data_IF_997815766156
#
_entry.id   IF_997815766156
#
_cell.length_a   1.000
_cell.length_b   1.000
_cell.length_c   1.000
_cell.angle_alpha   90.00
_cell.angle_beta   90.00
_cell.angle_gamma   90.00
#
_symmetry.space_group_name_H-M   'P 1'
#
loop_
_entity.id
_entity.type
_entity.pdbx_description
1 polymer ?
#
# COMPACT_ATOMS: atom_id res chain seq x y z
N UNK A 1 21.84 -10.18 16.43
CA UNK A 1 21.34 -10.10 14.86
C UNK A 1 20.21 -9.22 14.08
N UNK A 2 19.08 -9.28 14.15
CA UNK A 2 18.50 -8.11 13.37
C UNK A 2 17.85 -6.93 13.95
N UNK A 3 18.29 -6.70 15.26
CA UNK A 3 18.19 -5.71 16.55
C UNK A 3 19.36 -4.86 15.42
N UNK A 4 20.40 -5.49 15.98
CA UNK A 4 21.92 -4.60 15.12
C UNK A 4 21.78 -4.09 13.48
N UNK A 5 20.83 -4.83 12.67
CA UNK A 5 20.52 -4.89 11.50
C UNK A 5 19.50 -3.92 10.93
N UNK A 6 19.02 -3.01 11.97
CA UNK A 6 17.99 -2.11 11.65
C UNK A 6 18.10 -0.83 12.91
N UNK A 7 19.15 -0.97 13.81
CA UNK A 7 19.28 0.10 14.78
C UNK A 7 20.18 1.14 13.96
N UNK A 8 19.91 2.33 14.06
CA UNK A 8 20.66 3.80 13.64
C UNK A 8 22.19 3.90 14.05
N UNK A 9 22.18 3.22 15.52
CA UNK A 9 23.86 3.46 16.22
C UNK A 9 24.67 2.25 15.25
N UNK A 10 23.93 1.27 14.89
CA UNK A 10 24.98 0.34 14.23
C UNK A 10 25.03 -0.39 13.04
N UNK A 11 24.71 0.77 11.79
CA UNK A 11 24.79 0.57 10.83
C UNK A 11 23.30 0.58 10.17
N UNK A 12 22.47 0.42 10.81
CA UNK A 12 21.39 -0.22 10.42
C UNK A 12 20.56 0.30 9.45
N UNK A 13 19.79 -0.58 8.33
CA UNK A 13 18.96 -0.05 7.33
C UNK A 13 17.75 0.43 7.75
N UNK A 14 17.37 1.50 7.37
CA UNK A 14 16.22 1.66 8.27
C UNK A 14 15.42 2.22 6.46
N UNK A 15 15.27 0.91 6.00
CA UNK A 15 14.07 0.93 4.99
C UNK A 15 12.88 0.35 5.00
N UNK A 16 12.21 0.28 3.87
CA UNK A 16 10.88 -0.23 4.35
C UNK A 16 10.87 -1.52 4.38
N UNK A 17 11.85 -2.58 3.76
CA UNK A 17 11.78 -4.06 3.94
C UNK A 17 12.35 -4.51 5.04
N UNK A 18 13.58 -3.80 5.61
CA UNK A 18 14.17 -4.35 7.30
C UNK A 18 13.36 -3.49 8.43
N UNK A 19 12.43 -2.69 8.22
CA UNK A 19 11.17 -2.75 9.14
C UNK A 19 10.43 -3.24 9.19
N UNK A 20 9.85 -3.70 8.32
CA UNK A 20 8.06 -4.24 8.08
C UNK A 20 8.74 -6.12 8.11
N UNK A 21 9.99 -6.60 7.92
CA UNK A 21 10.49 -7.54 8.25
C UNK A 21 10.69 -7.74 9.93
N UNK A 22 10.88 -6.64 10.71
CA UNK A 22 11.08 -6.82 11.98
C UNK A 22 9.44 -6.72 12.45
N UNK A 23 8.67 -5.89 12.15
CA UNK A 23 7.16 -5.65 12.49
C UNK A 23 6.46 -7.34 12.34
N UNK A 24 6.95 -7.44 11.32
CA UNK A 24 6.30 -9.30 10.96
C UNK A 24 6.86 -10.47 12.44
N UNK A 25 7.78 -10.10 12.69
CA UNK A 25 8.60 -11.09 13.65
C UNK A 25 7.95 -10.98 15.07
N UNK A 26 7.66 -9.27 15.38
CA UNK A 26 7.47 -8.95 16.50
C UNK A 26 5.61 -9.84 16.50
N UNK A 27 4.92 -9.46 15.43
CA UNK A 27 3.63 -10.19 15.51
C UNK A 27 3.36 -11.29 16.02
N UNK A 28 5.00 -12.23 15.37
CA UNK A 28 4.51 -13.67 15.82
C UNK A 28 5.00 -14.02 17.13
N UNK A 29 5.75 -12.98 17.35
CA UNK A 29 6.13 -12.88 19.04
C UNK A 29 5.20 -12.46 20.00
N UNK A 30 3.80 -11.98 19.59
CA UNK A 30 3.00 -11.81 20.30
C UNK A 30 3.53 -10.09 21.07
N UNK A 31 4.12 -9.43 20.18
CA UNK A 31 4.41 -8.11 20.59
C UNK A 31 4.08 -7.22 19.95
N UNK A 32 2.69 -6.77 19.76
CA UNK A 32 2.11 -6.50 19.13
C UNK A 32 2.29 -4.65 18.78
N UNK A 33 2.35 -4.45 20.12
CA UNK A 33 3.01 -2.69 20.06
C UNK A 33 4.24 -2.44 19.46
N UNK A 34 5.09 -3.00 19.74
CA UNK A 34 6.56 -2.97 18.92
C UNK A 34 6.36 -3.16 17.61
N UNK A 35 5.36 -4.46 17.12
CA UNK A 35 5.19 -4.57 15.49
C UNK A 35 4.49 -3.03 14.89
N UNK A 36 3.35 -2.29 15.66
CA UNK A 36 3.19 -1.61 15.04
C UNK A 36 4.16 -0.21 14.66
N UNK A 37 4.55 0.04 15.57
CA UNK A 37 5.43 1.06 15.90
C UNK A 37 6.76 0.43 14.66
N UNK A 38 7.05 -0.29 14.32
CA UNK A 38 8.28 -0.61 13.46
C UNK A 38 7.21 -1.12 12.13
N UNK A 39 6.19 -1.13 12.22
CA UNK A 39 5.29 -0.84 10.65
C UNK A 39 5.24 0.62 10.29
N UNK A 40 4.77 1.24 11.69
CA UNK A 40 4.26 2.75 11.19
C UNK A 40 5.97 2.89 10.45
N UNK A 41 6.45 3.30 10.98
CA UNK A 41 8.42 3.88 10.85
C UNK A 41 8.36 3.23 9.18
N UNK A 42 8.31 2.13 9.37
CA UNK A 42 8.50 1.23 7.96
C UNK A 42 7.54 2.16 6.71
N UNK A 43 6.37 2.31 7.04
CA UNK A 43 5.44 3.27 6.36
C UNK A 43 6.10 4.87 5.58
N UNK A 44 6.63 4.84 7.51
CA UNK A 44 7.00 6.56 6.97
C UNK A 44 8.41 6.71 5.90
N UNK A 45 9.38 5.39 5.67
CA UNK A 45 10.53 5.79 4.74
C UNK A 45 10.50 4.86 3.56
N UNK A 46 8.85 4.35 3.25
CA UNK A 46 8.82 3.51 2.71
C UNK A 46 8.52 4.36 0.86
N UNK A 47 8.75 4.16 -0.07
CA UNK A 47 8.30 4.53 -1.09
C UNK A 47 7.48 4.43 -1.98
N UNK A 48 6.50 4.84 -2.72
CA UNK A 48 5.43 4.52 -3.50
C UNK A 48 5.13 3.20 -3.64
N UNK A 49 6.28 2.91 -4.28
CA UNK A 49 6.45 1.60 -4.93
C UNK A 49 5.86 0.55 -4.02
N UNK A 50 7.09 0.73 -2.99
CA UNK A 50 6.86 -0.12 -1.52
C UNK A 50 5.46 -0.40 -0.81
N UNK A 51 5.29 0.80 -0.70
CA UNK A 51 3.71 0.63 0.23
C UNK A 51 2.36 0.47 -0.69
N UNK A 52 2.84 0.44 -1.88
CA UNK A 52 1.71 0.69 -2.83
C UNK A 52 1.54 -1.50 -2.62
N UNK A 53 3.16 -2.06 -3.13
CA UNK A 53 3.37 -3.67 -3.12
C UNK A 53 2.77 -4.05 -1.41
N UNK A 54 3.15 -3.50 -0.33
CA UNK A 54 2.51 -3.78 0.69
C UNK A 54 0.85 -3.74 0.87
N UNK A 55 0.44 -2.71 0.66
CA UNK A 55 -0.80 -2.54 0.64
C UNK A 55 -1.67 -3.52 -0.53
N UNK A 56 -0.94 -4.21 -1.64
CA UNK A 56 -2.11 -4.89 -2.63
C UNK A 56 -1.33 -6.60 -1.80
N UNK A 57 -0.51 -6.87 -0.79
CA UNK A 57 -0.03 -7.86 -0.18
C UNK A 57 -1.00 -7.54 0.82
N UNK A 58 -1.60 -7.04 1.89
CA UNK A 58 -2.86 -6.93 2.81
C UNK A 58 -3.93 -7.35 1.58
N UNK A 59 -4.45 -7.01 0.60
CA UNK A 59 -5.82 -7.20 0.02
C UNK A 59 -5.53 -8.80 -0.37
N UNK A 60 -3.75 -8.94 -0.72
CA UNK A 60 -4.07 -10.97 -0.70
C UNK A 60 -5.02 -11.76 0.31
N UNK A 61 -4.45 -10.92 1.40
CA UNK A 61 -4.77 -11.27 2.71
C UNK A 61 -5.88 -11.01 3.30
N UNK A 62 -6.85 -10.79 2.75
CA UNK A 62 -7.72 -9.99 2.48
C UNK A 62 -8.54 -9.23 3.92
N UNK A 63 -7.40 -8.60 4.23
CA UNK A 63 -6.88 -7.49 5.20
C UNK A 63 -7.16 -5.85 4.36
N UNK A 64 -8.71 -6.01 4.09
CA UNK A 64 -9.09 -4.83 3.02
C UNK A 64 -9.18 -3.42 3.74
N UNK A 65 -9.41 -3.04 5.08
CA UNK A 65 -9.24 -2.14 5.63
C UNK A 65 -7.90 -1.40 6.14
N UNK A 66 -7.00 -2.28 6.69
CA UNK A 66 -5.73 -1.82 6.33
C UNK A 66 -4.95 -1.96 5.33
N UNK A 67 -4.93 -2.48 3.92
CA UNK A 67 -4.74 -2.38 2.91
C UNK A 67 -5.34 -0.45 2.31
N UNK A 68 -6.38 -0.55 2.82
CA UNK A 68 -6.88 0.73 2.35
C UNK A 68 -5.83 2.02 3.35
N UNK A 69 -5.80 2.08 4.29
CA UNK A 69 -4.67 2.74 5.36
C UNK A 69 -3.84 2.81 4.65
N UNK A 70 -2.94 1.81 4.40
CA UNK A 70 -1.65 1.73 3.23
C UNK A 70 -1.65 2.50 2.75
N UNK A 71 -2.76 2.86 1.51
CA UNK A 71 -3.03 3.15 0.72
C UNK A 71 -3.42 4.61 0.79
N UNK A 72 -3.69 5.17 1.25
CA UNK A 72 -4.17 6.65 1.97
C UNK A 72 -3.29 7.16 2.40
N UNK A 73 -2.15 6.48 3.67
CA UNK A 73 -1.01 7.25 3.57
C UNK A 73 -0.04 6.93 2.15
N UNK A 74 0.36 6.16 1.95
CA UNK A 74 1.12 5.93 0.14
C UNK A 74 0.97 7.24 -0.58
N UNK A 75 -0.97 7.96 -0.88
CA UNK A 75 -1.11 8.69 -1.56
C UNK A 75 -0.84 10.10 -0.77
N UNK A 76 -0.74 10.26 0.46
CA UNK A 76 -0.67 11.49 0.72
C UNK A 76 0.84 11.51 0.86
N UNK A 77 1.47 10.58 1.39
CA UNK A 77 2.93 10.68 1.69
C UNK A 77 3.74 10.91 0.28
N UNK A 78 3.13 10.68 -0.80
CA UNK A 78 3.97 10.53 -2.34
C UNK A 78 3.01 11.63 -3.26
N UNK A 79 2.21 12.55 -2.54
CA UNK A 79 1.57 13.68 -3.57
C UNK A 79 1.27 12.92 -4.25
N UNK A 80 -0.18 11.85 -4.73
CA UNK A 80 -0.39 11.36 -5.89
C UNK A 80 0.57 10.86 -6.52
N UNK A 81 2.02 10.76 -6.41
CA UNK A 81 2.37 9.87 -7.43
C UNK A 81 1.92 8.30 -7.94
N UNK A 82 2.65 8.27 -9.00
CA UNK A 82 2.27 7.00 -9.43
C UNK A 82 3.18 5.77 -8.61
N UNK A 83 2.32 4.77 -8.05
CA UNK A 83 1.20 3.96 -8.53
C UNK A 83 0.04 4.56 -7.63
N UNK A 84 0.14 5.45 -6.84
CA UNK A 84 -0.96 6.01 -5.07
C UNK A 84 -2.48 5.99 -5.70
N UNK A 85 -2.86 6.52 -6.90
CA UNK A 85 -4.70 6.09 -6.94
C UNK A 85 -4.76 5.38 -7.67
N UNK A 86 -4.05 4.28 -8.38
CA UNK A 86 -4.21 2.81 -8.62
C UNK A 86 -4.66 1.86 -7.46
N UNK A 87 -3.38 1.96 -6.05
CA UNK A 87 -4.33 1.70 -4.62
C UNK A 87 -4.97 2.02 -4.02
N UNK A 88 -5.25 3.76 -3.70
CA UNK A 88 -6.90 4.10 -3.63
C UNK A 88 -7.82 2.93 -4.37
N UNK A 89 -8.23 3.05 -5.62
CA UNK A 89 -9.10 2.15 -6.72
C UNK A 89 -8.87 0.71 -5.60
N UNK A 90 -7.75 0.45 -5.57
CA UNK A 90 -8.17 -1.23 -5.18
C UNK A 90 -8.66 -1.16 -4.10
N UNK A 91 -8.13 -0.65 -2.96
CA UNK A 91 -8.28 -0.07 -1.39
C UNK A 91 -10.02 0.21 -1.02
N UNK A 92 -10.16 1.35 -1.97
CA UNK A 92 -11.51 2.03 -2.18
C UNK A 92 -12.75 0.25 -2.66
N UNK A 93 -12.48 -0.24 -3.81
CA UNK A 93 -13.31 -1.40 -4.11
C UNK A 93 -13.13 -2.30 -3.51
N UNK A 94 -12.19 -2.93 -2.50
CA UNK A 94 -12.10 -4.00 -1.51
C UNK A 94 -13.02 -3.38 -0.45
N UNK A 95 -13.09 -2.31 -0.02
CA UNK A 95 -14.16 -1.78 1.00
C UNK A 95 -15.43 -1.29 0.46
N UNK A 96 -15.71 -1.21 -0.81
CA UNK A 96 -17.11 -1.20 -1.17
C UNK A 96 -17.70 -0.09 -1.59
N UNK A 97 -16.45 0.64 -0.98
CA UNK A 97 -16.99 2.69 -2.01
C UNK A 97 -16.37 2.74 -3.26
N UNK A 98 -17.33 1.93 -4.02
CA UNK A 98 -17.19 1.91 -5.70
C UNK A 98 -17.25 3.04 -6.55
N UNK A 99 -17.72 3.83 -5.73
CA UNK A 99 -17.69 5.55 -6.01
C UNK A 99 -16.26 6.68 -5.97
N UNK A 100 -15.74 5.98 -5.01
CA UNK A 100 -14.24 6.94 -4.77
C UNK A 100 -13.30 5.71 -5.35
N UNK A 101 -13.60 4.32 -5.63
CA UNK A 101 -12.89 3.46 -6.88
C UNK A 101 -13.19 3.88 -7.88
N UNK A 102 -14.18 4.14 -8.27
CA UNK A 102 -14.10 4.69 -10.06
C UNK A 102 -13.23 6.28 -10.31
N UNK A 103 -13.63 7.33 -9.02
CA UNK A 103 -12.71 8.56 -8.83
C UNK A 103 -11.04 8.42 -9.08
N UNK A 104 -11.06 7.22 -8.23
CA UNK A 104 -9.19 7.04 -8.25
C UNK A 104 -8.73 6.48 -9.27
N UNK A 105 -9.61 5.75 -9.94
CA UNK A 105 -9.58 4.67 -11.44
C UNK A 105 -9.47 5.67 -12.52
N UNK A 106 -9.84 6.54 -12.65
CA UNK A 106 -9.81 7.75 -13.31
C UNK A 106 -8.73 8.79 -13.52
N UNK A 107 -8.61 9.22 -11.93
CA UNK A 107 -7.40 9.98 -11.88
C UNK A 107 -5.58 9.32 -12.16
N UNK A 108 -5.67 7.63 -11.87
CA UNK A 108 -4.74 6.90 -12.20
C UNK A 108 -4.45 6.66 -13.87
N UNK A 109 -6.05 6.81 -14.50
CA UNK A 109 -5.30 6.69 -16.37
C UNK A 109 -4.16 7.54 -16.80
N UNK A 110 -4.17 8.69 -16.92
CA UNK A 110 -3.04 9.38 -17.04
C UNK A 110 -1.96 9.27 -16.81
N UNK A 111 -1.64 8.69 -15.51
CA UNK A 111 -0.32 8.34 -14.46
C UNK A 111 0.21 7.05 -15.20
N UNK A 112 -0.82 5.98 -15.46
CA UNK A 112 -0.13 5.10 -16.48
C UNK A 112 1.05 5.23 -16.70
N UNK A 113 2.03 4.34 -16.44
CA UNK A 113 3.33 4.37 -17.46
C UNK A 113 3.58 2.98 -18.39
N UNK A 114 2.84 2.71 -18.63
CA UNK A 114 2.65 1.80 -19.57
C UNK A 114 1.09 1.12 -20.43
N UNK A 115 1.37 0.83 -21.36
CA UNK A 115 -0.03 0.27 -21.97
C UNK A 115 -1.01 0.22 -21.30
N UNK A 116 0.06 -1.58 -20.68
CA UNK A 116 -0.69 -2.55 -20.06
C UNK A 116 -1.11 -2.04 -19.00
N UNK A 117 -0.59 -1.56 -17.98
CA UNK A 117 -1.32 -0.70 -16.50
C UNK A 117 -2.47 0.62 -17.04
N UNK A 118 -2.36 0.98 -18.32
CA UNK A 118 -3.29 1.75 -19.16
C UNK A 118 -4.58 0.88 -18.94
N UNK A 119 -4.46 -0.03 -19.74
CA UNK A 119 -5.58 -1.04 -20.10
C UNK A 119 -6.05 -1.51 -19.04
N UNK A 120 -5.42 -2.16 -17.88
CA UNK A 120 -6.08 -2.60 -16.78
C UNK A 120 -6.37 -2.03 -15.90
N UNK A 121 -6.06 -0.66 -16.13
CA UNK A 121 -7.32 0.88 -15.55
C UNK A 121 -8.14 0.95 -16.46
N UNK A 122 -8.46 1.11 -17.44
CA UNK A 122 -9.58 1.55 -18.28
C UNK A 122 -10.77 0.07 -18.16
N UNK A 123 -9.87 -1.43 -17.84
CA UNK A 123 -10.89 -2.34 -17.49
C UNK A 123 -11.66 -2.48 -16.53
N UNK A 124 -10.61 -1.82 -15.47
CA UNK A 124 -11.25 -1.49 -13.61
C UNK A 124 -12.36 -0.56 -13.99
N UNK A 125 -12.03 0.93 -14.72
CA UNK A 125 -12.88 1.95 -15.08
C UNK A 125 -14.48 1.31 -15.46
N UNK A 126 -14.22 0.21 -16.47
CA UNK A 126 -15.57 -0.26 -16.87
C UNK A 126 -16.48 -1.29 -16.19
N UNK A 127 -15.33 -2.06 -15.18
CA UNK A 127 -15.91 -2.88 -14.19
C UNK A 127 -16.60 -1.83 -12.87
N UNK A 128 -16.24 -0.98 -12.53
CA UNK A 128 -16.39 -0.29 -11.13
C UNK A 128 -18.08 0.97 -11.78
N UNK A 129 -17.92 1.29 -13.07
CA UNK A 129 -19.18 2.35 -13.71
C UNK A 129 -20.44 0.98 -13.94
N UNK A 130 -20.01 -0.35 -14.20
CA UNK A 130 -21.23 -1.32 -13.76
C UNK A 130 -21.37 -1.67 -12.41
N UNK A 131 -20.98 -0.84 -11.44
CA UNK A 131 -21.22 -1.29 -10.33
C UNK A 131 -21.06 -2.32 -9.43
N UNK A 132 -19.50 -2.47 -10.08
CA UNK A 132 -18.88 -4.06 -9.78
C UNK A 132 -17.58 -3.85 -8.92
N UNK A 133 -16.84 -4.30 -7.63
CA UNK A 133 -15.77 -4.51 -7.20
C UNK A 133 -14.80 -5.16 -8.27
N UNK A 134 -13.37 -4.99 -8.08
CA UNK A 134 -12.65 -5.33 -8.75
C UNK A 134 -11.16 -5.78 -8.12
#
# INVERSE_FOLDING_TARGET
>A
WISSATDPNLGGVNNFRALSTRSGLLTKLGKTQDAEKFMSQAMDNGTAIELHQYGRQLLGQKKYAEALVVFVKNFKKNNGAWPTNVGLMRGYSATGDLKKALEHARLALPQAPDDINKRNIEASIKTLENGKSI
#
